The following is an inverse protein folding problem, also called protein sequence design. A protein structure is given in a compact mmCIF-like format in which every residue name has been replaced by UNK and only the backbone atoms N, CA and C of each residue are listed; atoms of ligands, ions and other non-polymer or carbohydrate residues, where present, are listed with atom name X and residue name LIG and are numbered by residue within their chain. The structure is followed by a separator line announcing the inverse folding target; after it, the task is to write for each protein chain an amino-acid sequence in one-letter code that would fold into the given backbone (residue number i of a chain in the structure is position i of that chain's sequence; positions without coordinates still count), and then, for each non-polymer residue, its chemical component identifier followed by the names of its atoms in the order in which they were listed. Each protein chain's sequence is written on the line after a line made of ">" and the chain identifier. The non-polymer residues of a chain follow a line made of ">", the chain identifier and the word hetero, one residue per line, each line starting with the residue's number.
data_IF_134393415403
#
_entry.id   IF_134393415403
#
_cell.length_a   1.000
_cell.length_b   1.000
_cell.length_c   1.000
_cell.angle_alpha   90.00
_cell.angle_beta   90.00
_cell.angle_gamma   90.00
#
_symmetry.space_group_name_H-M   'P 1'
#
loop_
_entity.id
_entity.type
_entity.pdbx_description
1 polymer ?
#
# COMPACT_ATOMS: atom_id res chain seq x y z
N UNK A 1 -26.42 19.91 59.22
CA UNK A 1 -27.01 21.71 59.25
C UNK A 1 -25.90 23.14 58.85
N UNK A 2 -26.11 23.70 58.11
CA UNK A 2 -25.75 24.76 57.37
C UNK A 2 -24.10 25.27 57.32
N UNK A 3 -24.14 25.30 56.25
CA UNK A 3 -24.22 26.02 54.94
C UNK A 3 -23.76 27.72 55.05
N UNK A 4 -22.69 27.89 54.59
CA UNK A 4 -22.34 28.94 53.72
C UNK A 4 -20.60 29.02 53.58
N UNK A 5 -20.16 29.01 52.00
CA UNK A 5 -19.25 29.65 51.33
C UNK A 5 -19.22 31.34 51.55
N UNK A 6 -18.09 31.92 51.79
CA UNK A 6 -17.53 32.24 50.20
C UNK A 6 -16.18 31.66 49.37
N UNK A 7 -16.09 31.53 48.22
CA UNK A 7 -15.39 32.51 47.38
C UNK A 7 -14.64 32.96 47.39
N UNK A 8 -13.28 32.77 47.17
CA UNK A 8 -12.79 33.45 45.43
C UNK A 8 -11.79 32.81 45.07
N UNK A 9 -11.42 31.93 44.14
CA UNK A 9 -10.64 31.33 43.44
C UNK A 9 -10.45 32.45 42.11
N UNK A 10 -9.01 33.02 42.47
CA UNK A 10 -8.60 33.87 41.20
C UNK A 10 -7.72 32.96 40.30
N UNK A 11 -8.36 33.01 38.39
CA UNK A 11 -7.39 32.17 38.05
C UNK A 11 -7.04 33.01 37.02
N UNK A 12 -5.28 32.72 37.66
CA UNK A 12 -4.53 33.84 36.64
C UNK A 12 -4.34 33.26 35.12
N UNK A 13 -4.57 33.88 34.33
CA UNK A 13 -4.17 33.59 33.24
C UNK A 13 -2.85 33.99 32.87
N UNK A 14 -1.70 33.50 32.39
CA UNK A 14 -0.70 33.47 31.93
C UNK A 14 -0.49 33.52 30.19
N UNK A 15 -0.31 34.59 29.65
CA UNK A 15 -0.42 35.01 28.43
C UNK A 15 1.12 34.83 27.45
N UNK A 16 1.73 33.47 26.95
CA UNK A 16 3.12 33.68 27.03
C UNK A 16 3.04 33.90 25.10
N UNK A 17 3.44 35.25 24.93
CA UNK A 17 4.14 35.87 23.27
C UNK A 17 5.01 35.21 23.09
N UNK A 18 5.69 34.53 22.21
CA UNK A 18 7.29 33.99 21.93
C UNK A 18 7.02 34.97 20.44
N UNK A 19 7.84 36.49 20.42
CA UNK A 19 8.21 37.00 19.24
C UNK A 19 9.66 36.51 18.99
N UNK A 20 10.14 36.10 18.01
CA UNK A 20 11.14 36.49 17.45
C UNK A 20 11.48 37.42 16.54
N UNK A 21 12.20 38.26 17.34
CA UNK A 21 13.14 39.23 16.64
C UNK A 21 14.26 38.86 15.84
N UNK A 22 14.42 39.16 14.60
CA UNK A 22 15.09 39.51 13.62
C UNK A 22 16.09 40.78 13.79
N UNK A 23 17.24 40.42 14.14
CA UNK A 23 18.06 41.78 14.12
C UNK A 23 18.89 41.89 12.43
N UNK A 24 18.31 43.12 11.67
CA UNK A 24 18.58 43.45 10.79
C UNK A 24 19.91 44.35 10.85
N UNK A 25 21.06 43.91 10.24
CA UNK A 25 22.25 44.79 10.01
C UNK A 25 22.28 45.43 8.43
N UNK A 26 22.56 46.45 8.93
CA UNK A 26 22.31 47.54 8.06
C UNK A 26 23.32 47.65 6.80
N UNK A 27 23.30 47.26 5.51
CA UNK A 27 24.71 48.21 4.63
C UNK A 27 24.03 49.60 3.72
N UNK A 28 24.73 50.60 3.61
CA UNK A 28 24.16 51.81 3.19
C UNK A 28 23.87 52.18 1.92
N UNK A 29 22.96 52.82 0.93
CA UNK A 29 22.68 53.32 -0.43
C UNK A 29 23.40 53.07 -1.11
N UNK A 30 22.17 53.06 -2.33
CA UNK A 30 22.22 54.06 -3.37
C UNK A 30 20.74 53.26 -4.71
N UNK A 31 20.63 54.47 -5.02
CA UNK A 31 19.38 54.59 -5.55
C UNK A 31 18.35 53.68 -6.53
N UNK A 32 17.30 53.39 -6.42
CA UNK A 32 16.57 53.17 -7.45
C UNK A 32 14.92 52.71 -7.01
N UNK A 33 13.72 53.66 -7.51
CA UNK A 33 12.83 53.65 -7.08
C UNK A 33 12.10 52.48 -8.21
N UNK A 34 11.51 51.40 -7.57
CA UNK A 34 10.54 50.78 -8.01
C UNK A 34 9.42 50.53 -6.64
N UNK A 35 7.84 50.37 -6.93
CA UNK A 35 6.89 50.10 -5.92
C UNK A 35 7.29 48.48 -5.10
N UNK A 36 6.61 49.22 -3.87
CA UNK A 36 6.35 47.85 -2.79
C UNK A 36 5.37 46.92 -2.72
N UNK A 37 5.49 45.71 -2.77
CA UNK A 37 4.31 45.08 -2.44
C UNK A 37 3.77 44.90 -1.05
N UNK A 38 2.45 45.16 -1.30
CA UNK A 38 2.09 44.96 0.93
C UNK A 38 2.55 43.60 0.91
N UNK A 39 3.16 43.69 2.05
CA UNK A 39 3.27 42.24 2.55
C UNK A 39 2.40 41.49 3.59
N UNK A 40 1.83 40.89 3.13
CA UNK A 40 0.40 39.77 4.02
C UNK A 40 1.45 39.74 5.02
N UNK A 41 0.91 39.95 6.77
CA UNK A 41 1.54 39.31 7.43
C UNK A 41 1.19 37.76 7.61
N UNK A 42 1.83 36.22 8.22
CA UNK A 42 1.45 35.28 8.47
C UNK A 42 0.10 35.43 9.69
N UNK A 43 -0.99 34.46 9.34
CA UNK A 43 -1.99 34.68 10.44
C UNK A 43 -1.41 33.98 11.73
N UNK A 44 -1.35 34.92 12.64
CA UNK A 44 -1.63 34.61 14.15
C UNK A 44 -2.35 33.84 15.26
N UNK A 45 -1.48 31.99 15.14
CA UNK A 45 -2.58 31.33 15.96
C UNK A 45 -2.55 31.30 17.37
N UNK A 46 -3.31 31.98 17.84
CA UNK A 46 -3.49 31.64 19.19
C UNK A 46 -3.90 30.02 20.08
N UNK A 47 -3.07 29.67 20.36
CA UNK A 47 -3.00 28.21 21.33
C UNK A 47 -3.94 28.40 22.83
N UNK A 48 -4.84 28.36 22.79
CA UNK A 48 -5.49 28.19 23.96
C UNK A 48 -5.78 26.77 24.92
N UNK A 49 -4.67 27.05 26.16
CA UNK A 49 -4.75 25.74 26.83
C UNK A 49 -5.69 26.09 27.62
N UNK A 50 -7.09 25.46 27.93
CA UNK A 50 -8.29 25.70 29.16
C UNK A 50 -7.85 24.26 30.07
N UNK A 51 -7.37 24.44 31.13
CA UNK A 51 -7.21 23.49 32.46
C UNK A 51 -8.70 23.46 33.09
N UNK A 52 -8.89 22.24 33.02
CA UNK A 52 -10.31 21.83 33.85
C UNK A 52 -10.18 21.38 34.73
N UNK A 53 -10.73 22.32 36.44
CA UNK A 53 -11.23 21.31 37.41
C UNK A 53 -11.86 19.66 37.33
N UNK A 54 -11.19 18.82 37.89
CA UNK A 54 -11.75 17.74 38.35
C UNK A 54 -12.97 17.41 39.19
N UNK A 55 -14.25 16.90 38.14
CA UNK A 55 -15.82 16.66 38.95
C UNK A 55 -16.08 15.30 38.93
N UNK A 56 -15.95 14.35 40.47
CA UNK A 56 -15.85 13.07 40.09
C UNK A 56 -17.36 12.43 40.23
N UNK A 57 -17.85 11.99 39.01
CA UNK A 57 -18.73 11.10 38.60
C UNK A 57 -19.01 10.94 37.23
N UNK A 58 -18.13 10.39 36.15
CA UNK A 58 -18.13 9.73 35.23
C UNK A 58 -16.68 9.58 33.79
N UNK A 59 -16.51 7.86 33.42
CA UNK A 59 -15.63 8.18 32.98
C UNK A 59 -15.73 8.56 31.32
N UNK A 60 -15.32 9.72 31.19
CA UNK A 60 -15.64 9.68 29.42
C UNK A 60 -14.59 10.94 29.49
N UNK A 61 -13.45 10.54 29.18
CA UNK A 61 -12.38 12.22 28.95
C UNK A 61 -13.13 12.43 26.86
N UNK A 62 -12.71 13.31 26.81
CA UNK A 62 -13.03 14.57 25.68
C UNK A 62 -12.43 15.54 25.39
N UNK A 63 -11.32 15.38 24.32
CA UNK A 63 -10.57 16.74 24.12
C UNK A 63 -11.15 17.72 23.01
N UNK A 64 -11.48 18.73 23.47
CA UNK A 64 -12.38 19.56 22.14
C UNK A 64 -10.97 20.68 21.76
N UNK A 65 -10.81 20.73 20.70
CA UNK A 65 -9.64 21.40 19.92
C UNK A 65 -10.88 22.77 19.21
N UNK A 66 -11.19 23.90 20.01
CA UNK A 66 -11.53 24.65 19.30
C UNK A 66 -10.91 25.38 18.52
N UNK A 67 -10.68 25.52 16.99
CA UNK A 67 -10.47 26.89 16.29
C UNK A 67 -11.58 27.76 16.21
N UNK A 68 -11.21 29.31 16.92
CA UNK A 68 -12.13 30.21 16.17
C UNK A 68 -11.72 31.10 15.43
N UNK A 69 -12.13 31.65 14.57
CA UNK A 69 -11.19 32.42 13.07
C UNK A 69 -11.54 34.11 13.45
N UNK A 70 -10.83 34.72 13.88
CA UNK A 70 -10.95 36.09 14.13
C UNK A 70 -10.95 36.66 12.70
N UNK A 71 -12.17 37.38 12.23
CA UNK A 71 -12.80 38.20 11.02
C UNK A 71 -12.30 39.55 11.69
N UNK A 72 -10.96 39.88 11.00
CA UNK A 72 -10.92 41.52 11.09
C UNK A 72 -11.83 42.08 9.83
N UNK A 73 -12.60 42.67 10.08
CA UNK A 73 -13.38 43.91 9.66
C UNK A 73 -13.03 44.77 9.46
N UNK A 74 -12.32 45.15 8.30
CA UNK A 74 -12.17 46.14 7.56
C UNK A 74 -13.33 46.86 6.56
N UNK A 75 -14.00 48.34 6.79
CA UNK A 75 -15.43 48.90 6.59
C UNK A 75 -15.55 49.03 5.03
N UNK A 76 -16.63 48.59 4.43
CA UNK A 76 -17.02 48.69 2.75
C UNK A 76 -18.29 48.14 2.98
N UNK A 77 -19.40 49.34 3.04
CA UNK A 77 -20.97 48.94 2.63
C UNK A 77 -21.08 48.09 1.47
N UNK A 78 -21.62 46.99 1.10
CA UNK A 78 -22.32 46.36 -0.06
C UNK A 78 -23.93 45.98 0.05
N UNK A 79 -24.30 46.30 -0.06
CA UNK A 79 -26.08 46.13 -0.45
C UNK A 79 -26.21 45.02 -1.08
N UNK A 80 -26.38 43.90 -0.32
CA UNK A 80 -26.97 42.72 -1.23
C UNK A 80 -28.34 42.08 -1.43
N UNK A 81 -29.23 42.50 -2.50
CA UNK A 81 -30.72 42.07 -2.66
C UNK A 81 -30.30 40.81 -2.52
N UNK A 82 -31.38 40.20 -2.16
CA UNK A 82 -31.68 38.43 -1.61
C UNK A 82 -32.62 38.14 -2.83
N UNK A 83 -31.75 37.21 -4.08
CA UNK A 83 -33.17 36.96 -5.54
C UNK A 83 -32.93 35.48 -4.75
N UNK A 84 -34.38 34.81 -4.40
CA UNK A 84 -35.06 33.55 -3.78
C UNK A 84 -35.12 33.08 -5.26
N UNK A 85 -34.46 31.89 -5.84
CA UNK A 85 -34.85 31.26 -6.68
C UNK A 85 -35.48 29.68 -6.44
N UNK A 86 -36.41 29.63 -6.15
CA UNK A 86 -37.05 27.78 -5.77
C UNK A 86 -36.96 27.16 -7.00
N UNK A 87 -36.50 26.47 -6.84
CA UNK A 87 -36.10 25.14 -8.31
C UNK A 87 -37.06 24.33 -7.75
N UNK A 88 -38.19 23.77 -8.05
CA UNK A 88 -38.84 22.50 -7.83
C UNK A 88 -38.56 21.50 -8.88
N UNK A 89 -37.64 20.46 -8.00
CA UNK A 89 -37.27 19.10 -9.03
C UNK A 89 -38.46 18.52 -8.92
N UNK A 90 -38.85 18.25 -10.41
CA UNK A 90 -39.96 17.37 -11.12
C UNK A 90 -39.11 15.95 -10.81
N UNK A 91 -39.52 14.94 -9.98
CA UNK A 91 -39.62 13.47 -10.15
C UNK A 91 -39.98 12.85 -11.43
N UNK A 92 -38.70 12.71 -12.00
CA UNK A 92 -39.31 11.65 -13.37
C UNK A 92 -39.32 10.08 -12.96
N UNK A 93 -40.13 9.13 -12.43
CA UNK A 93 -40.05 7.57 -12.55
C UNK A 93 -39.48 6.83 -14.04
N UNK A 94 -38.44 6.35 -13.94
CA UNK A 94 -38.04 5.78 -14.79
C UNK A 94 -38.79 3.85 -14.33
N UNK A 95 -39.84 3.40 -15.05
CA UNK A 95 -40.00 1.92 -14.70
C UNK A 95 -38.91 1.30 -15.51
N UNK A 96 -37.82 1.02 -14.88
CA UNK A 96 -37.10 -0.13 -14.82
C UNK A 96 -37.71 -1.79 -14.42
N UNK A 97 -38.00 -2.69 -15.57
CA UNK A 97 -38.36 -4.23 -15.51
C UNK A 97 -37.42 -4.67 -14.76
N UNK A 98 -36.95 -5.02 -13.86
CA UNK A 98 -35.46 -5.71 -12.93
C UNK A 98 -36.05 -7.22 -12.66
N UNK A 99 -36.10 -7.94 -13.44
CA UNK A 99 -36.56 -9.43 -13.42
C UNK A 99 -35.56 -10.23 -13.42
N UNK A 100 -34.65 -9.62 -11.90
CA UNK A 100 -33.23 -10.53 -11.78
C UNK A 100 -33.09 -10.91 -10.57
N UNK A 101 -34.10 -10.66 -9.79
CA UNK A 101 -34.05 -11.39 -8.33
C UNK A 101 -35.37 -12.52 -8.26
N UNK A 102 -36.12 -12.67 -8.54
CA UNK A 102 -36.89 -13.80 -8.83
C UNK A 102 -36.73 -15.26 -9.17
N UNK A 103 -35.82 -15.14 -10.64
CA UNK A 103 -35.32 -16.01 -11.01
C UNK A 103 -34.45 -16.95 -9.70
N UNK A 104 -33.46 -15.83 -8.94
CA UNK A 104 -32.77 -16.64 -7.76
C UNK A 104 -33.90 -17.09 -6.62
N UNK A 105 -34.28 -16.45 -6.50
CA UNK A 105 -35.39 -17.34 -5.58
C UNK A 105 -36.35 -18.58 -5.65
N UNK A 106 -36.80 -18.13 -6.94
CA UNK A 106 -37.33 -19.13 -7.62
C UNK A 106 -36.61 -20.69 -7.88
N UNK A 107 -35.34 -20.56 -7.77
CA UNK A 107 -34.41 -21.69 -8.32
C UNK A 107 -33.92 -22.09 -6.58
N UNK A 108 -33.91 -21.10 -5.67
CA UNK A 108 -33.36 -21.79 -4.19
C UNK A 108 -35.17 -22.54 -3.28
N UNK A 109 -35.93 -22.26 -3.79
CA UNK A 109 -37.63 -22.40 -3.81
C UNK A 109 -37.53 -23.91 -4.78
N UNK A 110 -37.30 -24.58 -5.72
CA UNK A 110 -37.06 -25.46 -6.45
C UNK A 110 -36.19 -26.64 -5.49
N UNK A 111 -34.56 -26.15 -4.57
CA UNK A 111 -34.03 -26.79 -4.31
C UNK A 111 -34.53 -27.02 -2.86
N UNK A 112 -35.32 -26.47 -2.20
CA UNK A 112 -35.65 -26.74 -1.29
C UNK A 112 -37.39 -27.86 -1.06
N UNK A 113 -37.35 -27.61 -2.06
CA UNK A 113 -39.20 -28.30 -2.83
C UNK A 113 -38.82 -29.83 -3.26
N UNK A 114 -38.23 -30.53 -2.81
CA UNK A 114 -37.78 -31.74 -4.19
C UNK A 114 -37.24 -33.27 -3.31
N UNK A 115 -38.55 -33.49 -1.98
CA UNK A 115 -39.00 -35.27 -2.22
C UNK A 115 -38.58 -36.21 -3.10
N UNK A 116 -37.78 -36.98 -3.22
CA UNK A 116 -38.00 -38.63 -4.29
C UNK A 116 -37.07 -38.75 -5.20
N UNK A 117 -36.01 -40.03 -4.04
CA UNK A 117 -35.50 -40.95 -4.85
C UNK A 117 -34.41 -40.54 -6.65
N UNK A 118 -34.68 -39.60 -6.91
CA UNK A 118 -33.55 -39.43 -8.51
C UNK A 118 -32.24 -38.97 -8.41
N UNK A 119 -31.75 -37.94 -7.40
CA UNK A 119 -30.84 -37.54 -6.86
C UNK A 119 -29.20 -38.00 -6.49
N UNK A 120 -29.50 -39.33 -6.86
CA UNK A 120 -28.30 -39.61 -6.55
C UNK A 120 -27.36 -40.04 -8.33
N UNK A 121 -28.23 -40.44 -9.17
CA UNK A 121 -27.76 -40.50 -10.32
C UNK A 121 -27.56 -39.05 -11.21
N UNK A 122 -28.35 -37.99 -10.76
CA UNK A 122 -27.99 -36.91 -11.11
C UNK A 122 -26.19 -36.14 -10.24
N UNK A 123 -25.95 -36.36 -9.28
CA UNK A 123 -25.11 -36.17 -8.63
C UNK A 123 -23.66 -37.05 -8.74
N UNK A 124 -23.88 -38.71 -8.95
CA UNK A 124 -22.92 -39.06 -10.02
C UNK A 124 -22.39 -38.84 -11.29
N UNK A 125 -23.82 -37.70 -12.21
CA UNK A 125 -23.31 -37.57 -13.52
C UNK A 125 -22.21 -36.45 -13.44
N UNK A 126 -22.74 -35.57 -12.26
CA UNK A 126 -22.04 -34.32 -12.31
C UNK A 126 -20.69 -34.41 -11.81
N UNK A 127 -20.63 -35.53 -10.81
CA UNK A 127 -19.00 -36.24 -10.60
C UNK A 127 -18.59 -36.41 -12.01
N UNK A 128 -18.85 -37.22 -12.39
CA UNK A 128 -17.95 -37.80 -13.85
C UNK A 128 -18.40 -36.80 -14.79
N UNK A 129 -18.55 -36.00 -15.14
CA UNK A 129 -18.69 -34.22 -15.51
C UNK A 129 -17.24 -33.59 -14.87
N UNK A 130 -17.13 -33.40 -13.60
CA UNK A 130 -16.15 -32.79 -13.04
C UNK A 130 -14.78 -33.49 -13.84
N UNK A 131 -15.07 -34.71 -13.21
CA UNK A 131 -13.78 -35.35 -13.79
C UNK A 131 -13.31 -35.36 -15.03
N UNK A 132 -14.02 -35.67 -15.65
CA UNK A 132 -13.41 -35.28 -17.26
C UNK A 132 -12.82 -34.21 -17.61
N UNK A 133 -13.98 -32.97 -17.44
CA UNK A 133 -13.59 -31.54 -17.28
C UNK A 133 -11.67 -31.72 -16.35
N UNK A 134 -11.48 -32.32 -15.32
CA UNK A 134 -10.14 -32.61 -14.38
C UNK A 134 -9.23 -33.04 -15.94
N UNK A 135 -9.62 -33.95 -16.13
CA UNK A 135 -8.41 -34.66 -16.84
C UNK A 135 -8.68 -34.30 -18.51
N UNK A 136 -9.57 -33.62 -18.92
CA UNK A 136 -9.23 -32.86 -20.36
C UNK A 136 -8.39 -31.49 -19.69
N UNK A 137 -8.28 -30.91 -18.96
CA UNK A 137 -7.23 -29.90 -18.56
C UNK A 137 -5.85 -30.24 -17.99
N UNK A 138 -5.55 -31.40 -17.48
CA UNK A 138 -4.76 -32.42 -17.69
C UNK A 138 -4.19 -32.50 -18.53
N UNK A 139 -4.76 -32.74 -19.55
CA UNK A 139 -4.01 -33.87 -20.97
C UNK A 139 -3.39 -32.31 -21.81
N UNK A 140 -4.70 -31.08 -21.63
CA UNK A 140 -3.95 -29.71 -22.04
C UNK A 140 -2.90 -29.13 -21.44
N UNK A 141 -2.48 -29.13 -20.20
CA UNK A 141 -1.45 -29.11 -19.76
C UNK A 141 -0.37 -29.72 -20.08
N UNK A 142 -0.19 -31.25 -19.92
CA UNK A 142 0.43 -32.07 -20.79
C UNK A 142 0.90 -31.63 -22.17
N UNK A 143 0.07 -31.49 -23.56
CA UNK A 143 0.45 -30.95 -24.27
C UNK A 143 1.18 -29.86 -24.53
N UNK A 144 0.86 -29.00 -23.67
CA UNK A 144 1.72 -27.66 -23.88
C UNK A 144 3.08 -27.67 -23.08
N UNK A 145 3.18 -28.72 -21.96
CA UNK A 145 4.63 -28.51 -21.57
C UNK A 145 5.72 -29.68 -22.62
N UNK A 146 4.83 -30.58 -23.67
CA UNK A 146 5.70 -30.99 -24.88
C UNK A 146 6.22 -30.02 -25.78
N UNK A 147 5.02 -29.36 -26.32
CA UNK A 147 5.70 -28.35 -27.39
C UNK A 147 6.53 -26.57 -26.86
N UNK A 148 6.73 -27.01 -25.52
CA UNK A 148 7.92 -26.36 -25.29
C UNK A 148 9.49 -26.41 -24.89
N UNK A 149 9.39 -27.57 -25.02
CA UNK A 149 10.57 -28.86 -25.03
C UNK A 149 11.41 -28.66 -26.41
N UNK A 150 11.40 -28.20 -27.09
CA UNK A 150 11.65 -28.50 -28.88
C UNK A 150 12.22 -27.18 -28.95
N UNK A 151 11.74 -25.76 -28.35
CA UNK A 151 12.37 -24.58 -27.86
C UNK A 151 13.32 -24.03 -27.52
N UNK A 152 14.11 -24.64 -26.53
CA UNK A 152 14.79 -24.23 -25.65
C UNK A 152 16.27 -25.24 -25.55
N UNK A 153 17.03 -25.30 -27.01
CA UNK A 153 18.54 -25.33 -27.35
C UNK A 153 19.06 -24.45 -27.53
N UNK A 154 19.69 -23.39 -27.23
CA UNK A 154 20.54 -22.61 -27.35
C UNK A 154 20.69 -21.32 -26.59
N UNK A 155 21.00 -21.94 -25.30
CA UNK A 155 21.92 -20.78 -24.45
C UNK A 155 23.53 -21.38 -23.80
N UNK A 156 24.78 -20.95 -24.18
CA UNK A 156 25.82 -21.48 -24.38
C UNK A 156 25.96 -20.49 -23.10
N UNK A 157 25.85 -21.43 -21.43
CA UNK A 157 26.14 -21.52 -20.31
C UNK A 157 27.86 -21.17 -20.40
N UNK A 158 28.81 -19.93 -20.20
CA UNK A 158 29.55 -20.04 -20.05
C UNK A 158 30.05 -20.32 -18.48
N UNK A 159 30.91 -21.44 -18.34
CA UNK A 159 31.19 -21.85 -16.62
C UNK A 159 32.32 -20.76 -16.04
N UNK A 160 31.39 -19.76 -15.44
CA UNK A 160 32.47 -19.16 -14.33
C UNK A 160 32.84 -20.16 -13.79
N UNK A 161 34.41 -20.17 -13.14
CA UNK A 161 35.26 -21.03 -12.63
C UNK A 161 35.15 -20.66 -11.50
N UNK A 162 35.05 -21.99 -10.44
CA UNK A 162 34.95 -22.32 -9.01
C UNK A 162 36.26 -21.30 -8.21
N UNK A 163 36.41 -20.17 -7.83
CA UNK A 163 36.81 -19.61 -6.85
C UNK A 163 36.43 -18.31 -6.36
N UNK A 164 35.07 -18.23 -5.53
CA UNK A 164 34.29 -16.98 -6.06
C UNK A 164 35.24 -16.39 -4.17
N UNK A 165 36.43 -15.65 -4.42
CA UNK A 165 37.06 -15.01 -3.32
C UNK A 165 35.82 -14.25 -3.05
N UNK A 166 34.92 -13.99 -1.82
CA UNK A 166 33.70 -13.13 -1.42
C UNK A 166 34.50 -11.39 -1.38
N UNK A 167 34.40 -11.07 -3.21
CA UNK A 167 34.82 -10.07 -2.53
C UNK A 167 33.79 -8.92 -1.98
N UNK A 168 34.04 -8.67 -0.92
CA UNK A 168 33.27 -7.74 -0.45
C UNK A 168 33.40 -6.25 -1.44
N UNK A 169 31.97 -6.07 -1.53
CA UNK A 169 31.08 -5.03 -2.48
C UNK A 169 30.78 -3.81 -0.66
N UNK A 170 30.96 -3.15 -0.74
CA UNK A 170 30.32 -1.83 -0.10
C UNK A 170 29.00 -1.59 -0.49
N UNK A 171 28.57 -0.77 0.77
CA UNK A 171 27.01 -1.26 0.95
C UNK A 171 26.34 -0.10 -0.06
N UNK A 172 27.36 0.80 -0.23
CA UNK A 172 27.17 2.31 -1.38
C UNK A 172 27.47 1.46 -2.74
N UNK A 173 27.95 0.51 -2.98
CA UNK A 173 27.80 -0.23 -4.52
C UNK A 173 27.03 -0.55 -4.48
N UNK A 174 26.59 -1.63 -3.40
CA UNK A 174 25.33 -2.43 -3.69
C UNK A 174 24.04 -2.09 -3.63
N UNK A 175 24.26 -0.98 -3.33
CA UNK A 175 22.75 -0.07 -3.34
C UNK A 175 22.47 0.57 -4.57
N UNK A 176 23.20 1.41 -5.49
CA UNK A 176 23.55 1.68 -6.42
C UNK A 176 23.52 0.54 -7.58
N UNK A 177 23.95 -0.18 -7.46
CA UNK A 177 23.80 -1.49 -8.38
C UNK A 177 21.92 -1.61 -8.60
N UNK A 178 21.58 -2.13 -7.35
CA UNK A 178 19.85 -2.15 -6.87
C UNK A 178 19.15 -0.98 -7.48
N UNK A 179 19.88 -0.02 -7.65
CA UNK A 179 19.19 1.43 -8.37
C UNK A 179 19.10 1.75 -9.54
N UNK A 180 20.33 0.85 -9.93
CA UNK A 180 20.45 0.85 -11.85
C UNK A 180 19.66 0.01 -12.26
N UNK A 181 19.50 -1.39 -11.86
CA UNK A 181 18.67 -2.17 -12.06
C UNK A 181 16.95 -2.04 -12.38
N UNK A 182 16.75 -1.48 -10.94
CA UNK A 182 15.54 -1.05 -10.56
C UNK A 182 14.97 0.57 -11.28
N UNK A 183 15.87 0.87 -12.09
CA UNK A 183 15.77 1.91 -13.02
C UNK A 183 15.04 1.26 -14.38
N UNK A 184 15.60 0.34 -14.91
CA UNK A 184 15.83 -0.46 -16.30
C UNK A 184 14.40 -0.78 -15.57
N UNK A 185 14.21 -1.22 -14.73
CA UNK A 185 13.04 -2.16 -14.61
C UNK A 185 11.74 -1.57 -14.59
N UNK A 186 12.13 -0.33 -13.82
CA UNK A 186 10.69 1.15 -14.40
C UNK A 186 10.63 1.54 -15.89
N UNK A 187 11.50 1.24 -16.22
CA UNK A 187 11.43 1.66 -17.82
C UNK A 187 11.19 0.28 -18.72
N UNK A 188 10.97 -0.59 -18.50
CA UNK A 188 10.36 -1.98 -19.11
C UNK A 188 8.95 -1.87 -18.77
N UNK A 189 8.73 -1.40 -17.40
CA UNK A 189 7.35 -1.37 -16.53
C UNK A 189 6.15 0.05 -17.55
N UNK A 190 7.08 1.38 -17.94
CA UNK A 190 6.36 2.09 -18.99
C UNK A 190 6.63 1.97 -19.97
N UNK A 191 7.39 1.34 -20.76
CA UNK A 191 7.12 0.82 -21.88
C UNK A 191 6.29 -0.04 -22.46
N UNK A 192 6.07 -1.07 -21.23
CA UNK A 192 4.88 -2.19 -21.15
C UNK A 192 3.51 -1.52 -21.08
N UNK A 193 2.87 -0.55 -20.44
CA UNK A 193 2.29 0.30 -20.31
C UNK A 193 1.88 1.74 -20.88
N UNK A 194 1.42 1.38 -21.84
CA UNK A 194 1.53 3.16 -23.09
C UNK A 194 0.85 4.33 -22.31
N UNK A 195 0.51 4.26 -21.41
CA UNK A 195 -0.50 5.04 -20.48
C UNK A 195 0.09 5.52 -18.66
N UNK A 196 1.10 4.88 -18.73
CA UNK A 196 2.23 5.05 -17.37
C UNK A 196 2.73 6.45 -17.30
N UNK A 197 2.35 7.35 -16.49
CA UNK A 197 2.90 8.85 -16.71
C UNK A 197 3.28 9.37 -15.46
N UNK A 198 4.75 9.96 -15.72
CA UNK A 198 5.06 10.56 -14.56
C UNK A 198 4.61 11.05 -13.79
N UNK A 199 4.43 11.15 -12.26
CA UNK A 199 3.85 12.58 -11.59
C UNK A 199 4.81 13.42 -11.01
N UNK A 200 5.67 14.27 -11.51
CA UNK A 200 5.94 15.65 -11.27
C UNK A 200 5.94 16.01 -9.96
N UNK A 201 4.64 16.21 -9.59
CA UNK A 201 4.38 16.74 -8.10
C UNK A 201 4.80 16.01 -7.34
N UNK A 202 5.03 14.62 -7.14
CA UNK A 202 5.23 13.44 -6.25
C UNK A 202 6.49 12.78 -6.74
N UNK A 203 7.31 13.74 -7.23
CA UNK A 203 8.45 12.89 -8.14
C UNK A 203 9.92 13.76 -7.27
N UNK A 204 10.62 13.40 -6.44
CA UNK A 204 12.14 14.00 -6.35
C UNK A 204 13.54 13.41 -6.83
N UNK A 205 13.96 14.07 -7.29
CA UNK A 205 15.47 13.83 -8.08
C UNK A 205 16.77 14.20 -6.98
N UNK A 206 17.55 13.66 -6.88
CA UNK A 206 19.12 13.11 -6.49
C UNK A 206 19.43 14.70 -6.14
N UNK A 207 18.98 15.58 -6.67
CA UNK A 207 19.16 16.97 -7.02
C UNK A 207 18.71 17.96 -6.33
N UNK A 208 17.79 17.43 -5.56
CA UNK A 208 16.40 18.43 -4.99
C UNK A 208 17.17 18.42 -3.90
N UNK A 209 16.74 19.40 -2.93
CA UNK A 209 16.70 19.65 -1.54
C UNK A 209 15.08 19.45 -0.77
N UNK A 210 14.67 19.05 -1.80
CA UNK A 210 13.41 18.73 -1.44
C UNK A 210 13.09 17.96 -0.30
N UNK A 211 13.58 16.37 -0.52
CA UNK A 211 13.72 15.09 0.41
C UNK A 211 15.07 14.65 0.35
N UNK A 212 15.50 14.59 2.11
CA UNK A 212 17.01 14.48 2.13
C UNK A 212 16.90 13.44 3.51
N UNK A 213 17.50 12.26 3.63
CA UNK A 213 16.82 11.73 4.86
C UNK A 213 18.83 11.39 5.69
N UNK A 214 19.01 11.93 6.69
CA UNK A 214 19.99 12.13 7.35
C UNK A 214 20.96 12.95 6.50
N UNK A 215 21.76 12.28 6.20
CA UNK A 215 23.01 12.39 5.21
C UNK A 215 22.89 11.91 3.53
N UNK A 216 21.72 11.10 3.41
CA UNK A 216 21.38 10.61 2.33
C UNK A 216 20.38 11.09 1.29
N UNK A 217 20.75 11.15 -0.12
CA UNK A 217 19.85 12.00 -0.79
C UNK A 217 18.65 10.84 -0.97
N UNK A 218 17.46 11.21 -1.55
CA UNK A 218 16.72 10.29 -1.89
C UNK A 218 16.59 10.59 -3.90
N UNK A 219 15.96 9.72 -4.36
CA UNK A 219 15.34 9.99 -5.28
C UNK A 219 13.83 9.20 -5.38
N UNK A 220 13.08 9.43 -5.85
CA UNK A 220 12.21 9.24 -5.79
C UNK A 220 11.11 9.54 -7.25
N UNK A 221 10.54 8.41 -8.41
CA UNK A 221 9.58 8.92 -9.62
C UNK A 221 8.47 8.03 -9.23
N UNK A 222 7.59 8.54 -9.16
CA UNK A 222 6.49 8.76 -9.04
C UNK A 222 5.72 8.19 -10.30
N UNK A 223 4.36 7.61 -10.25
CA UNK A 223 4.20 7.19 -11.69
C UNK A 223 2.37 6.36 -11.59
N UNK A 224 1.17 6.83 -12.39
CA UNK A 224 0.41 6.46 -11.89
C UNK A 224 -0.33 6.39 -13.82
N UNK A 225 -1.11 5.16 -13.58
CA UNK A 225 -1.67 4.92 -15.23
C UNK A 225 -3.42 4.68 -15.26
N UNK A 226 -4.20 5.54 -14.97
CA UNK A 226 -5.61 5.55 -14.28
C UNK A 226 -6.31 4.79 -15.64
N UNK A 227 -5.94 4.87 -17.03
CA UNK A 227 -6.49 4.50 -18.02
C UNK A 227 -6.87 2.53 -17.98
N UNK A 228 -6.61 1.69 -19.10
CA UNK A 228 -6.86 0.86 -18.74
C UNK A 228 -5.94 -0.34 -18.38
N UNK A 229 -4.18 0.10 -18.16
CA UNK A 229 -3.69 -0.34 -17.53
C UNK A 229 -3.80 -0.47 -16.05
N UNK A 230 -4.62 0.72 -15.12
CA UNK A 230 -5.26 0.28 -14.05
C UNK A 230 -4.09 0.61 -13.02
N UNK A 231 -3.02 1.47 -12.88
CA UNK A 231 -2.06 1.52 -11.88
C UNK A 231 -2.39 2.60 -10.96
N UNK A 232 -2.73 2.34 -9.99
CA UNK A 232 -3.25 3.62 -8.86
C UNK A 232 -1.97 4.28 -8.43
N UNK A 233 -0.95 3.79 -8.39
CA UNK A 233 0.23 4.33 -8.12
C UNK A 233 1.34 3.50 -8.30
N UNK A 234 2.73 3.65 -8.73
CA UNK A 234 3.85 3.26 -8.79
C UNK A 234 4.91 4.63 -7.94
N UNK A 235 5.50 3.91 -7.04
CA UNK A 235 7.14 4.46 -6.64
C UNK A 235 8.07 3.72 -6.93
N UNK A 236 9.17 4.38 -7.26
CA UNK A 236 10.86 4.39 -7.46
C UNK A 236 11.51 4.62 -6.66
N UNK A 237 11.62 4.14 -5.50
CA UNK A 237 12.22 4.91 -4.32
C UNK A 237 13.93 4.36 -4.54
N UNK A 238 14.49 5.34 -4.28
CA UNK A 238 15.92 4.80 -3.63
C UNK A 238 16.47 6.31 -2.44
N UNK A 239 17.47 5.54 -1.82
CA UNK A 239 17.71 6.03 -0.63
C UNK A 239 19.07 5.74 -0.75
N UNK A 240 20.27 6.86 -1.26
CA UNK A 240 21.58 6.43 -1.16
C UNK A 240 21.88 5.86 -0.34
N UNK A 241 22.93 4.57 -0.88
CA UNK A 241 23.78 3.86 0.04
C UNK A 241 22.65 2.93 0.75
N UNK A 242 21.53 3.33 1.01
CA UNK A 242 20.55 2.68 2.35
C UNK A 242 19.52 1.81 1.82
N UNK A 243 18.50 2.03 0.71
CA UNK A 243 17.79 1.48 0.13
C UNK A 243 17.01 1.51 -1.06
N UNK A 244 16.21 0.49 -1.75
CA UNK A 244 16.27 0.42 -2.97
C UNK A 244 14.39 -0.14 -2.71
N UNK A 245 14.13 0.49 -3.13
CA UNK A 245 12.15 0.19 -3.14
C UNK A 245 11.17 0.51 -4.29
N UNK A 246 10.61 -0.50 -4.97
CA UNK A 246 9.62 -0.81 -6.12
C UNK A 246 8.08 -0.96 -5.21
N UNK A 247 7.17 0.02 -5.33
CA UNK A 247 5.77 0.10 -4.62
C UNK A 247 4.91 0.28 -5.73
N UNK A 248 4.06 -1.18 -6.36
CA UNK A 248 3.45 -0.53 -7.06
C UNK A 248 1.31 -1.03 -6.35
N UNK A 249 0.94 -0.13 -6.55
CA UNK A 249 -1.00 -0.20 -5.89
C UNK A 249 -1.18 -0.65 -7.33
N UNK A 250 -1.96 -1.57 -7.94
CA UNK A 250 -3.02 -1.69 -8.81
C UNK A 250 -4.10 -0.77 -8.91
N UNK A 251 -4.52 -0.28 -9.46
CA UNK A 251 -6.20 0.01 -9.64
C UNK A 251 -7.69 -0.73 -9.40
N UNK A 252 -8.98 0.13 -8.86
CA UNK A 252 -10.11 -1.07 -8.66
C UNK A 252 -10.34 -1.66 -10.17
N UNK A 253 -9.74 -1.68 -11.28
CA UNK A 253 -10.78 -2.32 -12.78
C UNK A 253 -9.90 -3.59 -12.66
N UNK A 254 -9.14 -4.14 -12.03
CA UNK A 254 -8.53 -5.57 -12.44
C UNK A 254 -8.10 -6.08 -10.95
N UNK A 255 -8.52 -7.30 -10.82
CA UNK A 255 -8.00 -7.97 -9.62
C UNK A 255 -6.66 -8.30 -9.16
N UNK A 256 -5.64 -7.73 -10.10
CA UNK A 256 -3.94 -7.42 -9.94
C UNK A 256 -3.73 -7.56 -8.72
N UNK A 257 -2.76 -8.09 -7.90
CA UNK A 257 -2.56 -8.19 -6.37
C UNK A 257 -1.40 -6.74 -6.75
N UNK A 258 -0.77 -5.82 -5.50
CA UNK A 258 -0.36 -5.28 -5.59
C UNK A 258 1.54 -6.01 -5.73
N UNK A 259 2.52 -5.55 -5.81
CA UNK A 259 3.87 -5.79 -5.73
C UNK A 259 5.06 -4.61 -5.15
N UNK A 260 5.08 -5.35 -4.07
CA UNK A 260 6.31 -4.81 -3.10
C UNK A 260 7.51 -5.32 -3.18
N UNK A 261 8.63 -4.51 -3.99
CA UNK A 261 9.91 -5.19 -4.18
C UNK A 261 10.87 -3.85 -3.32
N UNK A 262 11.56 -4.38 -2.33
CA UNK A 262 11.96 -3.85 -1.27
C UNK A 262 13.41 -4.33 -0.85
N UNK A 263 14.82 -3.54 -1.11
CA UNK A 263 16.11 -3.82 -0.64
C UNK A 263 16.58 -3.08 0.26
N UNK A 264 16.98 -3.15 1.23
CA UNK A 264 17.86 -2.30 2.31
C UNK A 264 18.85 -2.89 2.77
N UNK A 265 20.09 -1.83 3.44
CA UNK A 265 21.26 -2.10 3.74
C UNK A 265 20.94 -2.26 5.69
N UNK A 266 21.13 -3.07 6.30
CA UNK A 266 20.83 -3.27 7.82
C UNK A 266 22.30 -3.13 8.23
N UNK A 267 22.67 -2.45 9.50
CA UNK A 267 23.92 -2.78 9.89
C UNK A 267 24.05 -3.44 10.72
N UNK A 268 25.03 -4.79 11.08
CA UNK A 268 24.90 -5.98 11.46
C UNK A 268 24.71 -5.50 13.07
N UNK A 269 23.56 -5.81 13.89
CA UNK A 269 23.38 -5.73 15.44
C UNK A 269 24.57 -6.21 16.19
N UNK A 270 25.73 -6.56 16.02
CA UNK A 270 27.07 -7.02 16.55
C UNK A 270 27.75 -6.49 15.97
N UNK A 271 28.67 -5.62 17.52
CA UNK A 271 30.06 -5.09 17.82
C UNK A 271 30.90 -4.84 16.85
N UNK A 272 31.00 -4.57 15.56
CA UNK A 272 31.73 -4.33 14.34
C UNK A 272 31.33 -5.41 13.29
N UNK A 273 30.54 -5.31 12.65
CA UNK A 273 29.68 -6.42 11.90
C UNK A 273 29.45 -5.97 10.26
N UNK A 274 29.94 -6.32 9.60
CA UNK A 274 29.29 -6.46 7.91
C UNK A 274 28.11 -5.57 7.75
N UNK A 275 27.47 -4.85 7.00
CA UNK A 275 26.30 -4.92 6.48
C UNK A 275 25.67 -5.57 5.89
N UNK A 276 24.15 -6.57 6.37
CA UNK A 276 23.35 -7.07 6.08
C UNK A 276 22.95 -6.27 4.82
N UNK A 277 21.74 -7.53 4.13
CA UNK A 277 21.07 -6.85 3.33
C UNK A 277 19.48 -7.71 3.60
N UNK A 278 18.60 -6.87 3.76
CA UNK A 278 17.23 -6.86 3.90
C UNK A 278 16.34 -6.86 2.81
N UNK A 279 15.97 -8.24 2.07
CA UNK A 279 15.22 -8.43 1.09
C UNK A 279 13.55 -8.48 1.32
N UNK A 280 12.62 -8.20 0.75
CA UNK A 280 11.06 -8.08 0.78
C UNK A 280 10.52 -7.98 -0.34
N UNK A 281 9.77 -9.23 -1.21
CA UNK A 281 8.84 -9.68 -2.20
C UNK A 281 7.51 -10.00 -2.02
N UNK A 282 6.08 -9.46 -2.20
CA UNK A 282 5.30 -9.29 -1.71
C UNK A 282 4.57 -9.32 -3.12
N UNK A 283 3.60 -10.82 -3.41
CA UNK A 283 2.46 -10.11 -3.91
C UNK A 283 1.46 -9.84 -3.20
N UNK A 284 1.11 -8.78 -2.78
CA UNK A 284 -0.09 -8.46 -1.71
C UNK A 284 -1.40 -8.84 -2.49
N UNK A 285 -1.96 -9.32 -1.73
CA UNK A 285 -3.62 -10.38 -2.39
C UNK A 285 -4.69 -9.00 -1.92
N UNK A 286 -5.49 -8.57 -2.63
CA UNK A 286 -6.13 -7.43 -2.36
C UNK A 286 -8.05 -8.06 -2.15
N UNK A 287 -7.53 -9.25 -1.14
CA UNK A 287 -8.75 -9.53 -0.13
C UNK A 287 -8.47 -9.24 1.23
N UNK A 288 -9.21 -8.08 1.26
CA UNK A 288 -9.35 -7.31 3.12
C UNK A 288 -9.79 -8.53 4.04
N UNK A 289 -9.46 -9.19 4.91
CA UNK A 289 -10.15 -9.86 5.73
C UNK A 289 -9.48 -11.46 5.86
N UNK A 290 -9.05 -11.79 4.47
CA UNK A 290 -8.94 -12.93 4.05
C UNK A 290 -7.90 -13.51 4.84
N UNK A 291 -6.50 -12.74 5.13
CA UNK A 291 -5.05 -13.31 5.44
C UNK A 291 -5.08 -13.28 6.54
N UNK A 292 -5.55 -12.14 7.48
CA UNK A 292 -4.85 -11.52 8.17
C UNK A 292 -5.17 -12.24 9.64
N UNK A 293 -6.38 -13.15 9.54
CA UNK A 293 -6.92 -13.87 10.61
C UNK A 293 -6.20 -15.34 10.75
N UNK A 294 -5.08 -14.98 10.19
CA UNK A 294 -4.52 -16.76 10.27
C UNK A 294 -4.23 -16.78 11.43
N UNK A 295 -4.35 -18.24 12.29
CA UNK A 295 -4.02 -18.27 13.86
C UNK A 295 -2.47 -18.74 13.77
N UNK A 296 -1.38 -17.98 14.57
CA UNK A 296 0.24 -18.23 14.43
C UNK A 296 0.35 -19.73 15.20
N UNK A 297 -0.51 -20.64 15.36
CA UNK A 297 -0.13 -21.72 16.20
C UNK A 297 -0.53 -22.68 15.24
N UNK A 298 -2.11 -23.00 15.01
CA UNK A 298 -2.41 -24.04 14.00
C UNK A 298 -2.33 -23.64 12.43
N UNK A 299 -2.01 -22.16 11.97
CA UNK A 299 -2.07 -22.05 10.82
C UNK A 299 -3.21 -21.56 9.95
N UNK A 300 -4.27 -21.84 10.68
CA UNK A 300 -5.96 -22.13 10.06
C UNK A 300 -6.50 -20.96 10.36
N UNK A 301 -7.43 -20.53 9.39
CA UNK A 301 -8.32 -19.21 9.61
C UNK A 301 -9.84 -19.68 10.02
N UNK A 302 -10.01 -18.77 10.75
CA UNK A 302 -11.35 -19.31 11.46
C UNK A 302 -12.55 -19.34 10.51
N UNK A 303 -13.18 -20.42 11.36
CA UNK A 303 -14.52 -21.04 10.31
C UNK A 303 -15.89 -20.29 10.87
N UNK A 304 -16.51 -21.30 10.39
CA UNK A 304 -18.18 -20.50 10.43
C UNK A 304 -18.53 -20.37 11.69
N UNK A 305 -17.57 -20.95 12.78
CA UNK A 305 -18.27 -20.91 13.60
C UNK A 305 -17.69 -19.45 14.92
N UNK A 306 -16.65 -19.23 14.00
CA UNK A 306 -15.94 -17.56 14.51
C UNK A 306 -16.73 -16.89 13.72
N UNK A 307 -16.57 -16.63 12.17
CA UNK A 307 -17.07 -15.53 11.26
C UNK A 307 -18.24 -15.35 10.99
N UNK A 308 -19.05 -16.27 10.89
CA UNK A 308 -20.59 -16.50 10.32
C UNK A 308 -20.22 -16.68 9.38
N UNK A 309 -21.14 -15.89 8.12
CA UNK A 309 -21.73 -15.91 7.13
C UNK A 309 -19.64 -15.75 6.45
N UNK A 310 -19.04 -14.63 7.11
CA UNK A 310 -17.60 -13.75 6.38
C UNK A 310 -16.94 -15.34 6.24
N UNK A 311 -16.69 -16.20 7.08
CA UNK A 311 -15.73 -17.50 6.58
C UNK A 311 -16.39 -17.61 5.38
N UNK A 312 -17.24 -17.58 4.78
CA UNK A 312 -17.44 -18.07 3.21
C UNK A 312 -17.14 -17.00 1.88
N UNK A 313 -17.10 -15.79 2.69
CA UNK A 313 -16.77 -14.79 1.67
C UNK A 313 -15.10 -14.70 1.93
N UNK A 314 -14.17 -14.78 3.07
CA UNK A 314 -12.82 -14.40 2.92
C UNK A 314 -12.43 -16.20 2.32
N UNK A 315 -13.07 -17.11 2.68
CA UNK A 315 -12.01 -18.53 2.51
C UNK A 315 -12.40 -18.51 0.79
N UNK A 316 -13.66 -17.63 -0.25
CA UNK A 316 -13.70 -17.39 -1.61
C UNK A 316 -12.70 -16.70 -1.70
N UNK A 317 -12.38 -15.53 -1.23
CA UNK A 317 -11.56 -14.83 -1.94
C UNK A 317 -9.93 -14.80 -1.77
N UNK A 318 -9.62 -15.97 -0.80
CA UNK A 318 -8.33 -16.69 -0.73
C UNK A 318 -8.12 -17.61 -2.12
N UNK A 319 -9.56 -18.44 -1.89
CA UNK A 319 -9.14 -19.16 -3.11
C UNK A 319 -9.05 -18.26 -4.32
N UNK A 320 -9.88 -17.50 -4.49
CA UNK A 320 -9.86 -16.83 -6.22
C UNK A 320 -7.93 -16.09 -6.30
N UNK A 321 -7.86 -15.69 -4.96
CA UNK A 321 -6.08 -15.26 -5.40
C UNK A 321 -4.91 -16.66 -5.40
N UNK A 322 -4.86 -17.44 -4.68
CA UNK A 322 -4.72 -18.49 -5.04
C UNK A 322 -4.40 -19.38 -6.34
N UNK A 323 -6.13 -19.03 -7.03
CA UNK A 323 -5.65 -20.02 -7.91
C UNK A 323 -5.78 -19.38 -9.42
N UNK A 324 -5.32 -17.93 -9.00
CA UNK A 324 -4.87 -16.83 -10.00
C UNK A 324 -3.15 -16.38 -9.64
N UNK A 325 -3.09 -16.00 -8.95
CA UNK A 325 -1.91 -15.59 -8.68
C UNK A 325 -1.22 -16.46 -7.68
N UNK A 326 -1.39 -16.97 -6.54
CA UNK A 326 -1.33 -18.30 -5.45
C UNK A 326 -0.08 -19.55 -6.19
N UNK A 327 0.05 -19.70 -7.45
CA UNK A 327 0.25 -20.67 -8.15
C UNK A 327 1.17 -21.34 -7.66
N UNK A 328 1.97 -22.51 -8.01
CA UNK A 328 3.15 -23.64 -7.95
C UNK A 328 4.12 -22.51 -8.77
N UNK A 329 3.81 -22.04 -9.98
CA UNK A 329 4.86 -21.55 -10.34
C UNK A 329 5.53 -19.80 -9.39
N UNK A 330 4.87 -19.40 -8.98
CA UNK A 330 5.01 -18.18 -8.04
C UNK A 330 5.88 -18.88 -6.57
N UNK A 331 5.22 -19.82 -5.93
CA UNK A 331 5.63 -20.60 -4.96
C UNK A 331 6.91 -20.91 -5.09
N UNK A 332 7.10 -21.46 -6.24
CA UNK A 332 8.78 -22.15 -6.65
C UNK A 332 9.44 -20.96 -7.15
N UNK A 333 8.89 -20.05 -7.64
CA UNK A 333 10.02 -18.80 -7.50
C UNK A 333 10.38 -18.54 -6.28
N UNK A 334 9.38 -17.97 -5.48
CA UNK A 334 10.61 -17.47 -4.24
C UNK A 334 10.54 -18.13 -3.63
N UNK A 335 10.50 -19.66 -3.52
CA UNK A 335 11.61 -20.32 -3.09
C UNK A 335 12.98 -20.56 -3.73
N UNK A 336 12.84 -20.77 -4.92
CA UNK A 336 14.22 -20.70 -5.44
C UNK A 336 15.29 -19.33 -5.39
N UNK A 337 14.32 -18.13 -5.57
CA UNK A 337 14.88 -16.66 -4.99
C UNK A 337 15.36 -17.32 -3.53
N UNK A 338 14.92 -17.52 -2.51
CA UNK A 338 15.51 -18.10 -0.70
C UNK A 338 16.39 -18.78 -1.32
N UNK A 339 16.36 -19.97 -1.92
CA UNK A 339 17.37 -20.84 -2.04
C UNK A 339 18.98 -20.23 -2.52
N UNK A 340 18.67 -19.05 -3.52
CA UNK A 340 19.63 -18.65 -4.21
C UNK A 340 20.58 -17.54 -3.06
N UNK A 341 19.95 -17.16 -2.03
CA UNK A 341 20.37 -16.08 -1.36
C UNK A 341 21.13 -16.79 -0.03
N UNK A 342 22.59 -16.86 -0.46
CA UNK A 342 23.77 -17.65 0.53
C UNK A 342 23.73 -16.44 2.18
N UNK A 343 23.52 -17.79 3.06
CA UNK A 343 23.07 -17.01 5.00
C UNK A 343 22.14 -16.63 5.01
N UNK A 344 20.98 -16.15 4.10
CA UNK A 344 19.89 -15.78 3.95
C UNK A 344 19.30 -16.31 5.48
N UNK A 345 18.50 -15.65 6.03
CA UNK A 345 17.47 -16.13 7.57
C UNK A 345 16.07 -15.35 6.79
N UNK A 346 15.32 -16.31 6.94
CA UNK A 346 13.82 -15.57 6.83
C UNK A 346 13.44 -14.72 8.21
N UNK A 347 12.74 -13.36 8.22
CA UNK A 347 12.24 -12.91 9.13
C UNK A 347 10.74 -13.51 9.49
N UNK A 348 10.12 -12.63 10.58
CA UNK A 348 9.03 -13.25 10.64
C UNK A 348 7.79 -13.28 9.98
N UNK A 349 6.92 -14.45 9.30
CA UNK A 349 6.07 -14.66 8.67
C UNK A 349 4.84 -14.29 9.09
N UNK A 350 3.76 -14.64 8.04
CA UNK A 350 2.28 -14.26 8.30
C UNK A 350 2.22 -15.40 9.22
N UNK A 351 1.06 -14.87 10.57
CA UNK A 351 1.01 -16.25 11.37
C UNK A 351 2.58 -16.15 12.82
N UNK A 352 3.01 -15.09 12.45
CA UNK A 352 4.11 -15.49 13.40
C UNK A 352 4.37 -13.95 14.64
N UNK A 353 3.96 -14.39 15.87
CA UNK A 353 3.50 -13.62 17.03
C UNK A 353 4.71 -12.19 16.99
N UNK A 354 6.10 -12.17 16.45
CA UNK A 354 7.11 -11.15 16.23
C UNK A 354 6.38 -10.49 14.99
N UNK A 355 5.59 -10.55 14.00
CA UNK A 355 5.19 -9.51 13.37
C UNK A 355 4.01 -8.34 13.62
N UNK A 356 4.49 -7.66 13.51
CA UNK A 356 3.65 -6.42 13.69
C UNK A 356 1.98 -6.17 13.32
N UNK A 357 1.20 -6.11 14.10
CA UNK A 357 -0.13 -6.08 13.34
C UNK A 357 -0.34 -5.04 12.13
N UNK A 358 0.55 -3.99 11.20
CA UNK A 358 0.08 -3.70 10.78
C UNK A 358 0.57 -4.39 9.93
N UNK A 359 2.05 -5.14 9.85
CA UNK A 359 2.27 -5.63 8.67
C UNK A 359 1.28 -7.37 8.67
N UNK A 360 0.74 -7.63 9.64
CA UNK A 360 -0.33 -8.55 9.30
C UNK A 360 -1.49 -8.56 8.44
N UNK A 361 -2.00 -7.43 8.90
CA UNK A 361 -3.37 -6.68 7.87
C UNK A 361 -2.90 -6.62 6.60
N UNK A 362 -1.36 -6.19 6.08
CA UNK A 362 -0.96 -6.03 4.57
C UNK A 362 -0.14 -7.09 4.22
N UNK A 363 0.38 -8.07 4.54
CA UNK A 363 1.02 -8.98 4.05
C UNK A 363 0.41 -10.03 3.41
N UNK A 364 1.08 -10.60 2.18
CA UNK A 364 0.53 -12.21 1.40
C UNK A 364 0.46 -12.92 2.33
N UNK A 365 0.11 -14.01 1.59
CA UNK A 365 0.71 -15.83 2.04
C UNK A 365 2.01 -16.18 1.40
N UNK A 366 2.24 -15.25 0.60
CA UNK A 366 3.27 -15.60 -0.47
C UNK A 366 4.75 -14.27 -0.22
N UNK A 367 4.52 -13.89 0.88
CA UNK A 367 6.15 -12.66 1.12
C UNK A 367 7.29 -13.41 1.43
N UNK A 368 8.50 -13.14 0.47
CA UNK A 368 9.50 -13.38 0.81
C UNK A 368 10.31 -11.77 1.83
N UNK A 369 10.64 -12.95 2.94
CA UNK A 369 10.93 -11.68 3.94
C UNK A 369 12.76 -12.29 4.53
N UNK A 370 13.48 -11.60 3.96
CA UNK A 370 14.66 -12.75 4.52
C UNK A 370 15.86 -11.52 4.91
N UNK A 371 16.70 -11.80 5.65
CA UNK A 371 17.99 -10.89 5.87
C UNK A 371 18.83 -12.02 5.71
N UNK A 372 19.90 -11.55 4.98
CA UNK A 372 21.16 -12.19 4.46
C UNK A 372 22.75 -10.93 4.35
N UNK A 373 24.04 -11.93 4.57
CA UNK A 373 25.07 -10.96 4.42
C UNK A 373 25.51 -10.51 2.75
N UNK A 374 25.58 -8.92 3.10
CA UNK A 374 26.11 -8.31 2.07
C UNK A 374 27.39 -8.94 1.52
N UNK A 375 26.89 -9.59 0.18
CA UNK A 375 28.01 -9.99 -0.87
C UNK A 375 27.55 -9.38 -2.21
N UNK A 376 28.17 -9.84 -3.43
CA UNK A 376 28.26 -9.52 -4.49
C UNK A 376 26.88 -10.67 -5.67
N UNK A 377 27.39 -11.84 -4.72
CA UNK A 377 26.78 -13.10 -5.81
C UNK A 377 24.90 -12.70 -4.85
N UNK A 378 24.95 -12.06 -3.68
CA UNK A 378 23.18 -12.27 -2.76
C UNK A 378 22.48 -10.87 -3.77
N UNK A 379 23.25 -9.97 -3.85
CA UNK A 379 22.88 -8.63 -4.68
C UNK A 379 22.42 -8.83 -6.23
N UNK A 380 23.09 -9.90 -7.16
CA UNK A 380 23.02 -10.11 -8.16
C UNK A 380 21.48 -11.16 -8.44
N UNK A 381 21.56 -12.08 -7.23
CA UNK A 381 20.45 -13.03 -6.98
C UNK A 381 19.48 -12.26 -6.81
N UNK A 382 19.21 -11.22 -6.04
CA UNK A 382 17.99 -10.12 -5.79
C UNK A 382 18.12 -9.47 -7.20
N UNK A 383 18.42 -8.73 -7.69
CA UNK A 383 18.94 -8.14 -8.52
C UNK A 383 17.73 -8.66 -9.81
N UNK A 384 17.84 -10.13 -10.18
CA UNK A 384 17.27 -11.27 -10.78
C UNK A 384 15.95 -11.49 -10.24
N UNK A 385 15.93 -11.89 -9.31
CA UNK A 385 14.20 -11.72 -8.25
C UNK A 385 13.41 -10.57 -8.57
N UNK A 386 14.18 -9.00 -8.25
CA UNK A 386 13.08 -8.08 -8.68
C UNK A 386 12.90 -8.20 -9.94
N UNK A 387 13.50 -8.32 -10.94
CA UNK A 387 12.96 -8.22 -12.40
C UNK A 387 12.32 -9.47 -12.95
N UNK A 388 12.58 -10.58 -12.57
CA UNK A 388 11.35 -11.67 -12.47
C UNK A 388 10.05 -11.57 -11.40
N UNK A 389 10.18 -10.59 -10.61
CA UNK A 389 8.44 -10.64 -9.74
C UNK A 389 8.22 -9.21 -10.72
N UNK A 390 8.36 -8.45 -11.45
CA UNK A 390 7.82 -7.46 -12.00
C UNK A 390 7.52 -8.16 -13.55
N UNK A 391 8.18 -9.04 -13.92
CA UNK A 391 7.92 -9.95 -15.08
C UNK A 391 6.15 -10.56 -14.56
N UNK A 392 6.55 -11.33 -13.26
CA UNK A 392 5.45 -12.17 -13.16
C UNK A 392 4.09 -10.91 -13.23
N UNK A 393 4.18 -9.97 -12.53
CA UNK A 393 3.32 -9.06 -12.07
C UNK A 393 2.24 -8.64 -13.69
N UNK A 394 3.86 -8.07 -13.93
CA UNK A 394 3.39 -7.38 -15.82
C UNK A 394 2.46 -8.67 -16.60
N UNK A 395 2.61 -9.91 -16.06
CA UNK A 395 1.99 -10.79 -16.94
C UNK A 395 0.13 -10.39 -16.10
N UNK A 396 0.69 -10.67 -15.10
CA UNK A 396 -1.28 -10.29 -14.76
C UNK A 396 -1.81 -8.79 -15.03
N UNK A 397 -0.93 -8.14 -15.22
CA UNK A 397 -1.69 -6.41 -15.72
C UNK A 397 -1.66 -6.51 -16.74
N UNK A 398 -0.83 -6.69 -18.34
CA UNK A 398 -1.67 -6.58 -19.03
C UNK A 398 -2.66 -7.83 -19.73
N UNK A 399 -3.05 -9.37 -18.64
CA UNK A 399 -3.90 -10.06 -18.88
C UNK A 399 -5.05 -9.79 -19.10
N UNK A 400 -5.95 -9.53 -19.25
CA UNK A 400 -7.53 -9.33 -20.01
C UNK A 400 -8.18 -9.92 -19.30
N UNK A 401 -8.33 -11.30 -18.56
CA UNK A 401 -8.73 -12.52 -17.53
C UNK A 401 -9.10 -11.88 -16.42
N UNK A 402 -7.90 -11.15 -15.71
CA UNK A 402 -8.00 -9.99 -14.74
C UNK A 402 -8.78 -8.57 -14.42
N UNK A 403 -9.52 -8.67 -15.89
CA UNK A 403 -10.54 -7.06 -15.62
C UNK A 403 -11.85 -7.24 -15.14
N UNK A 404 -12.38 -6.52 -13.80
CA UNK A 404 -13.67 -6.67 -13.54
C UNK A 404 -14.36 -6.19 -14.26
N UNK A 405 -15.79 -7.06 -14.51
CA UNK A 405 -17.03 -6.49 -14.69
C UNK A 405 -17.01 -5.27 -14.23
N UNK A 406 -17.64 -4.04 -14.90
CA UNK A 406 -18.21 -2.59 -14.48
C UNK A 406 -19.50 -2.95 -13.67
N UNK A 407 -19.28 -2.32 -12.43
CA UNK A 407 -20.59 -2.15 -11.58
C UNK A 407 -19.48 -2.94 -10.18
N UNK A 408 -20.70 -3.60 -9.38
CA UNK A 408 -20.41 -4.22 -7.78
C UNK A 408 -18.63 -4.21 -7.60
N UNK A 409 -18.17 -5.43 -8.70
CA UNK A 409 -16.92 -5.92 -8.43
C UNK A 409 -15.64 -4.29 -8.02
N UNK A 410 -16.12 -3.47 -9.16
CA UNK A 410 -14.87 -2.27 -8.92
C UNK A 410 -14.75 -1.77 -7.52
N UNK A 411 -16.53 -1.33 -7.23
CA UNK A 411 -16.54 -0.87 -6.20
C UNK A 411 -16.27 -1.31 -4.76
N UNK A 412 -16.18 -2.46 -4.89
CA UNK A 412 -16.16 -3.34 -3.66
C UNK A 412 -14.45 -3.20 -3.69
N UNK A 413 -13.65 -3.27 -4.66
CA UNK A 413 -12.32 -3.27 -4.78
C UNK A 413 -11.62 -1.97 -4.63
N UNK A 414 -12.39 -0.94 -5.38
CA UNK A 414 -12.03 0.54 -4.86
C UNK A 414 -11.91 0.63 -2.87
N UNK A 415 -13.54 0.49 -2.77
CA UNK A 415 -13.35 0.37 -1.00
C UNK A 415 -12.24 -0.25 -0.02
N UNK A 416 -11.85 -1.29 -0.93
CA UNK A 416 -10.65 -1.84 -0.46
C UNK A 416 -9.72 -1.46 -0.32
N UNK A 417 -9.23 -0.90 -1.48
CA UNK A 417 -7.49 -0.83 -1.73
C UNK A 417 -7.51 1.02 -1.21
N UNK A 418 -8.66 1.43 -0.68
CA UNK A 418 -9.13 2.43 0.00
C UNK A 418 -8.29 2.18 1.23
N UNK A 419 -8.51 1.82 2.17
CA UNK A 419 -8.35 1.00 2.93
C UNK A 419 -7.02 0.53 3.73
N UNK A 420 -7.05 -0.23 2.34
CA UNK A 420 -5.87 -1.11 2.53
C UNK A 420 -4.54 -0.26 1.99
N UNK A 421 -4.59 0.89 1.39
CA UNK A 421 -3.22 1.78 1.02
C UNK A 421 -3.31 3.07 2.70
N UNK A 422 -4.03 2.68 3.21
CA UNK A 422 -3.87 3.44 4.78
C UNK A 422 -3.30 2.14 5.64
N UNK A 423 -3.50 1.15 5.94
CA UNK A 423 -2.54 0.11 6.11
C UNK A 423 -1.44 0.07 5.83
N UNK A 424 -1.06 -0.22 4.58
CA UNK A 424 0.25 -0.25 3.82
C UNK A 424 1.21 1.02 4.27
N UNK A 425 0.39 2.26 4.20
CA UNK A 425 1.19 3.55 4.48
C UNK A 425 1.69 2.76 6.34
N UNK A 426 0.77 2.89 7.43
CA UNK A 426 1.48 2.62 8.17
C UNK A 426 1.98 1.55 8.75
N UNK A 427 2.53 0.61 8.06
CA UNK A 427 2.82 -0.68 7.80
C UNK A 427 4.66 -0.46 7.10
N UNK A 428 4.57 0.70 6.11
CA UNK A 428 5.91 1.60 5.73
C UNK A 428 6.36 2.25 6.72
N UNK A 429 5.50 2.71 7.52
CA UNK A 429 5.85 3.88 8.28
C UNK A 429 6.60 2.94 9.76
N UNK A 430 6.33 1.87 9.99
CA UNK A 430 7.34 0.94 10.99
C UNK A 430 8.79 1.24 10.59
N UNK A 431 8.75 0.37 9.15
CA UNK A 431 9.71 -0.13 8.58
C UNK A 431 10.82 1.00 8.22
N UNK A 432 10.28 2.47 7.69
CA UNK A 432 11.18 3.39 7.92
C UNK A 432 11.30 4.34 9.00
N UNK A 433 10.44 4.30 10.27
CA UNK A 433 10.70 4.53 11.34
C UNK A 433 11.97 3.73 11.80
N UNK A 434 12.45 3.08 12.14
CA UNK A 434 13.21 1.63 12.51
C UNK A 434 14.46 1.69 11.51
N UNK A 435 14.24 2.05 9.91
CA UNK A 435 15.54 1.81 9.33
C UNK A 435 16.20 3.56 9.23
N UNK A 436 15.31 5.00 9.39
CA UNK A 436 15.80 6.02 9.71
C UNK A 436 15.10 6.95 10.72
N UNK A 437 15.04 6.54 11.41
CA UNK A 437 14.74 7.02 12.66
C UNK A 437 12.80 7.88 12.51
N UNK A 438 12.35 8.36 13.43
CA UNK A 438 10.51 9.03 13.22
C UNK A 438 10.64 9.70 12.32
N UNK A 439 11.40 11.06 12.53
CA UNK A 439 11.16 12.03 11.91
C UNK A 439 10.99 12.00 9.47
N UNK A 440 12.50 11.26 9.83
CA UNK A 440 12.31 10.91 8.22
C UNK A 440 12.15 9.49 8.07
N UNK A 441 11.68 8.67 8.52
CA UNK A 441 10.82 7.64 8.42
C UNK A 441 9.28 7.93 7.75
N UNK A 442 8.95 9.04 8.55
CA UNK A 442 7.34 9.58 8.09
C UNK A 442 7.52 10.33 6.92
N UNK A 443 8.66 10.94 6.48
CA UNK A 443 8.49 12.00 5.36
C UNK A 443 8.66 10.26 3.96
N UNK A 444 9.36 9.73 4.01
CA UNK A 444 9.37 8.43 3.57
C UNK A 444 8.15 7.58 3.13
N UNK A 445 7.84 7.18 4.28
CA UNK A 445 6.23 6.51 4.25
C UNK A 445 5.43 7.26 3.53
N UNK A 446 5.14 8.58 3.72
CA UNK A 446 4.22 9.67 3.23
C UNK A 446 4.58 9.69 1.46
N UNK A 447 5.83 9.67 1.10
CA UNK A 447 5.96 9.69 -0.43
C UNK A 447 6.13 8.75 -0.69
N UNK A 448 6.39 7.29 -0.58
CA UNK A 448 6.32 5.82 -1.06
C UNK A 448 5.18 5.35 -1.11
N UNK A 449 4.02 5.56 -0.01
CA UNK A 449 2.71 5.54 -0.05
C UNK A 449 2.13 5.98 -0.96
N UNK A 450 1.98 7.26 -2.06
CA UNK A 450 1.30 7.90 -2.58
C UNK A 450 0.06 8.57 -2.25
N UNK A 451 -0.51 9.12 -2.65
CA UNK A 451 -1.68 9.85 -2.45
C UNK A 451 -3.09 8.56 -1.55
N UNK A 452 -3.32 8.88 0.00
CA UNK A 452 -4.20 8.25 0.59
C UNK A 452 -5.47 9.11 -0.06
N UNK A 453 -6.55 8.53 0.09
CA UNK A 453 -7.93 8.72 -0.52
C UNK A 453 -8.36 9.78 0.85
N UNK A 454 -8.32 10.98 0.94
CA UNK A 454 -8.85 11.81 1.92
C UNK A 454 -10.31 11.57 2.22
N UNK A 455 -11.22 11.32 1.16
CA UNK A 455 -12.67 11.24 1.17
C UNK A 455 -13.09 9.86 2.21
N UNK A 456 -12.56 9.02 2.42
CA UNK A 456 -12.80 7.88 3.27
C UNK A 456 -12.49 8.02 4.73
N UNK A 457 -11.82 8.78 5.48
CA UNK A 457 -11.58 9.08 6.52
C UNK A 457 -12.87 10.04 6.73
N UNK A 458 -14.05 9.63 7.20
CA UNK A 458 -15.14 10.61 7.34
C UNK A 458 -15.48 11.92 7.99
N UNK A 459 -15.20 12.93 7.27
CA UNK A 459 -16.20 13.94 7.87
C UNK A 459 -15.22 14.86 8.06
N UNK A 460 -15.09 16.10 7.37
CA UNK A 460 -14.68 17.13 7.88
C UNK A 460 -13.13 18.21 6.95
N UNK A 461 -13.30 18.52 5.65
CA UNK A 461 -12.80 19.68 5.07
C UNK A 461 -13.63 20.64 5.53
#
# INVERSE_FOLDING_TARGET
>A
LEGTRPSSASCEVTIMIASRSRTMVHPSKSSARRAAPLHLLPPVFILLLLSSCHNRRSDAFSFGIGIIPSRVVYGGSVVATATETTRTRRSTKLDARGGGMDAYAAQMAAMMSGGGDSSMDAAAAADRAASEMLDAARRRSSEKSTAKKEASSSSSASSIPAASVFANIEASTAIASLESSQTLTVAKIASSIPDLALKPDASYDSSSSDLVIGSSTVKLRAFDAPGPANVAWLSDLCVDSRLSSLTIYSGPLTNVPHLISRCSTTTGGGGGATDDLSLFIDFRPRSYGAYEMRDPISGEYPGPDTLGRKSFEYSGARRDYETKFGTADVSNFLSDVRSSLTGAVDNPGLGDPALSELETLTRGPLALDVTMPLSADNVNAIISARERAVDIWLGWALDTAHRHKPGAPVNGQYVYDSKYKINAYLALLDVYVKLFGRKDGEKLAAADSGPIDEAYVGGGS
#
